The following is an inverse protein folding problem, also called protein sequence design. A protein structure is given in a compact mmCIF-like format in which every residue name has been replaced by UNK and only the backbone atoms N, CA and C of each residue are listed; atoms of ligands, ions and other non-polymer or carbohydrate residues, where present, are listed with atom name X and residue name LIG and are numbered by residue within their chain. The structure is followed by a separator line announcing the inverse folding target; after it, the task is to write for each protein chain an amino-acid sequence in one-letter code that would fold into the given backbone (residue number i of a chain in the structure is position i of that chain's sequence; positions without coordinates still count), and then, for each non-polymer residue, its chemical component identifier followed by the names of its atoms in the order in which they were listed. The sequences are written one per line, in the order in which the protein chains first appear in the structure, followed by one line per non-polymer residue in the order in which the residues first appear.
data_IF_160013586059
#
_entry.id   IF_160013586059
#
_cell.length_a   1.000
_cell.length_b   1.000
_cell.length_c   1.000
_cell.angle_alpha   90.00
_cell.angle_beta   90.00
_cell.angle_gamma   90.00
#
_symmetry.space_group_name_H-M   'P 1'
#
loop_
_entity.id
_entity.type
_entity.pdbx_description
1 polymer ?
#
# COMPACT_ATOMS: atom_id res chain seq x y z
N UNK A 1 30.08 33.60 7.66
CA UNK A 1 30.07 31.78 7.56
C UNK A 1 30.62 31.79 6.47
N UNK A 2 31.87 30.85 6.64
CA UNK A 2 32.49 29.87 5.86
C UNK A 2 31.36 29.02 4.79
N UNK A 3 32.07 29.20 3.53
CA UNK A 3 30.73 28.56 2.62
C UNK A 3 31.10 26.74 2.94
N UNK A 4 32.01 26.25 3.72
CA UNK A 4 32.43 24.77 4.13
C UNK A 4 31.48 24.71 5.00
N UNK A 5 31.04 25.75 6.02
CA UNK A 5 30.55 25.72 7.45
C UNK A 5 29.09 25.55 6.64
N UNK A 6 28.50 26.58 5.65
CA UNK A 6 27.11 26.15 4.74
C UNK A 6 26.83 25.06 4.16
N UNK A 7 27.86 24.32 3.76
CA UNK A 7 27.59 23.56 2.84
C UNK A 7 27.54 21.86 4.45
N UNK A 8 28.19 22.11 5.38
CA UNK A 8 27.95 21.25 6.25
C UNK A 8 26.62 21.46 7.22
N UNK A 9 26.38 22.70 7.57
CA UNK A 9 24.93 22.70 7.97
C UNK A 9 23.85 22.63 7.09
N UNK A 10 23.53 22.32 5.70
CA UNK A 10 23.00 21.57 4.88
C UNK A 10 23.16 20.61 4.63
N UNK A 11 23.67 19.53 4.97
CA UNK A 11 24.41 18.24 4.61
C UNK A 11 24.15 17.47 6.20
N UNK A 12 23.97 18.46 7.20
CA UNK A 12 23.32 17.72 8.49
C UNK A 12 22.09 18.06 8.34
N UNK A 13 20.89 19.11 8.09
CA UNK A 13 19.47 19.42 7.88
C UNK A 13 18.97 17.82 7.06
N UNK A 14 19.85 17.76 5.53
CA UNK A 14 19.29 16.49 5.27
C UNK A 14 19.24 15.22 5.73
N UNK A 15 20.59 14.82 6.20
CA UNK A 15 20.45 13.87 7.42
C UNK A 15 19.37 13.57 8.14
N UNK A 16 19.34 14.83 9.06
CA UNK A 16 18.39 14.27 10.12
C UNK A 16 16.70 14.53 9.05
N UNK A 17 16.70 15.49 8.16
CA UNK A 17 15.50 14.45 7.58
C UNK A 17 15.36 12.98 7.24
N UNK A 18 16.78 12.50 6.57
CA UNK A 18 16.14 11.55 6.28
C UNK A 18 15.53 10.25 7.44
N UNK A 19 16.04 10.71 8.72
CA UNK A 19 16.17 9.84 9.81
C UNK A 19 14.50 9.77 10.19
N UNK A 20 14.16 11.43 10.46
CA UNK A 20 12.81 11.77 10.37
C UNK A 20 11.41 11.49 9.33
N UNK A 21 11.86 10.76 7.93
CA UNK A 21 11.27 10.42 6.91
C UNK A 21 11.11 8.83 6.99
N UNK A 22 12.28 8.40 7.36
CA UNK A 22 12.16 6.73 7.64
C UNK A 22 11.43 6.10 8.83
N UNK A 23 11.53 7.06 9.98
CA UNK A 23 10.51 7.01 11.32
C UNK A 23 8.88 7.08 10.94
N UNK A 24 8.70 8.27 10.15
CA UNK A 24 7.16 8.61 9.46
C UNK A 24 6.81 7.24 8.49
N UNK A 25 7.71 6.86 7.73
CA UNK A 25 7.70 5.23 7.01
C UNK A 25 7.11 4.92 7.91
N UNK A 26 7.67 4.04 8.68
CA UNK A 26 7.61 2.64 9.64
C UNK A 26 6.41 3.12 10.30
N UNK A 27 5.81 4.66 10.94
CA UNK A 27 4.85 4.96 11.58
C UNK A 27 3.18 4.54 10.58
N UNK A 28 3.79 4.51 9.17
CA UNK A 28 2.63 5.00 8.10
C UNK A 28 2.14 3.55 7.86
N UNK A 29 3.44 2.83 7.95
CA UNK A 29 3.23 1.00 7.70
C UNK A 29 2.64 0.38 8.52
N UNK A 30 3.09 0.97 10.06
CA UNK A 30 2.71 0.25 11.18
C UNK A 30 1.06 0.48 11.48
N UNK A 31 0.36 1.65 10.78
CA UNK A 31 -0.68 2.32 10.56
C UNK A 31 -1.92 1.30 9.70
N UNK A 32 -1.07 0.85 8.41
CA UNK A 32 -1.59 -0.06 7.42
C UNK A 32 -2.20 -0.99 7.95
N UNK A 33 -0.76 -1.86 9.12
CA UNK A 33 -0.76 -3.35 8.97
C UNK A 33 -1.77 -3.46 10.33
N UNK A 34 -2.17 -2.12 10.90
CA UNK A 34 -2.81 -2.61 11.76
C UNK A 34 -4.45 -2.25 11.54
N UNK A 35 -4.72 -1.66 10.78
CA UNK A 35 -6.39 -1.21 10.05
C UNK A 35 -6.16 -3.07 8.90
N UNK A 36 -5.42 -3.61 8.30
CA UNK A 36 -5.41 -4.82 8.10
C UNK A 36 -6.13 -6.07 8.65
N UNK A 37 -5.41 -5.67 9.87
CA UNK A 37 -5.73 -7.02 10.95
C UNK A 37 -6.93 -6.21 11.51
N UNK A 38 -7.46 -5.08 11.54
CA UNK A 38 -8.76 -5.04 12.46
C UNK A 38 -9.77 -5.18 11.35
N UNK A 39 -9.62 -4.86 9.61
CA UNK A 39 -10.81 -5.31 9.27
C UNK A 39 -10.40 -6.71 9.19
N UNK A 40 -9.62 -7.56 8.98
CA UNK A 40 -9.56 -9.30 8.92
C UNK A 40 -10.91 -9.41 10.47
N UNK A 41 -10.60 -8.96 11.41
CA UNK A 41 -11.68 -9.36 12.65
C UNK A 41 -12.94 -8.74 12.77
N UNK A 42 -12.87 -7.36 11.57
CA UNK A 42 -14.62 -6.79 11.49
C UNK A 42 -14.89 -8.03 10.58
N UNK A 43 -14.64 -8.35 9.76
CA UNK A 43 -15.03 -9.85 8.55
C UNK A 43 -15.67 -10.61 9.42
N UNK A 44 -14.43 -11.33 10.50
CA UNK A 44 -14.93 -12.43 11.32
C UNK A 44 -16.20 -12.23 12.33
N UNK A 45 -16.12 -10.90 13.29
CA UNK A 45 -17.44 -11.27 13.42
C UNK A 45 -18.40 -10.66 13.22
N UNK A 46 -18.73 -10.19 12.00
CA UNK A 46 -19.31 -9.43 11.33
C UNK A 46 -20.37 -10.19 10.19
N UNK A 47 -19.44 -10.95 9.97
CA UNK A 47 -19.96 -12.14 8.49
C UNK A 47 -21.42 -12.51 8.48
N UNK A 48 -22.38 -12.50 9.59
CA UNK A 48 -23.54 -12.59 9.21
C UNK A 48 -24.85 -11.44 9.53
N UNK A 49 -23.74 -10.23 9.75
CA UNK A 49 -25.05 -9.09 9.84
C UNK A 49 -25.15 -8.58 8.21
N UNK A 50 -26.66 -9.02 8.57
CA UNK A 50 -27.58 -8.07 7.18
C UNK A 50 -27.40 -6.53 7.78
N UNK A 51 -26.90 -5.62 6.83
CA UNK A 51 -26.69 -4.31 7.08
C UNK A 51 -28.10 -4.01 6.20
N UNK A 52 -28.36 -4.23 4.93
CA UNK A 52 -30.07 -3.71 4.23
C UNK A 52 -30.16 -5.13 3.80
N UNK A 53 -31.06 -5.60 3.39
CA UNK A 53 -31.67 -6.42 2.28
C UNK A 53 -30.75 -6.88 1.00
N UNK A 54 -30.26 -6.08 1.12
CA UNK A 54 -29.24 -6.90 -0.35
C UNK A 54 -27.73 -6.65 -0.25
N UNK A 55 -27.29 -5.91 1.27
CA UNK A 55 -26.06 -5.48 1.66
C UNK A 55 -25.95 -6.18 2.83
N UNK A 56 -24.87 -7.05 2.93
CA UNK A 56 -24.19 -7.42 3.95
C UNK A 56 -22.95 -6.90 4.28
N UNK A 57 -22.70 -7.02 5.61
CA UNK A 57 -21.61 -5.81 6.06
C UNK A 57 -20.55 -6.46 5.73
N UNK A 58 -20.06 -7.67 5.58
CA UNK A 58 -18.47 -8.70 4.55
C UNK A 58 -18.80 -7.73 3.58
N UNK A 59 -19.66 -7.31 2.62
CA UNK A 59 -19.19 -6.87 1.17
C UNK A 59 -18.83 -5.27 1.39
N UNK A 60 -19.29 -4.66 2.65
CA UNK A 60 -18.68 -3.40 2.81
C UNK A 60 -16.86 -4.14 3.27
N UNK A 61 -16.61 -4.04 4.83
CA UNK A 61 -15.33 -4.69 4.90
C UNK A 61 -14.22 -5.06 4.20
N UNK A 62 -15.10 -5.97 2.82
CA UNK A 62 -14.02 -6.52 2.02
C UNK A 62 -13.37 -5.35 1.12
N UNK A 63 -14.56 -4.69 0.08
CA UNK A 63 -14.28 -3.41 -0.13
C UNK A 63 -13.38 -2.28 -0.02
N UNK A 64 -13.32 -2.03 1.35
CA UNK A 64 -12.76 -1.03 2.49
C UNK A 64 -11.38 -2.05 2.63
N UNK A 65 -11.18 -3.20 2.94
CA UNK A 65 -10.07 -4.05 2.65
C UNK A 65 -9.16 -3.99 1.40
N UNK A 66 -9.88 -4.08 -0.08
CA UNK A 66 -9.43 -4.30 -1.06
C UNK A 66 -8.09 -2.37 -0.89
N UNK A 67 -9.49 -1.17 -0.60
CA UNK A 67 -9.18 0.36 -0.94
C UNK A 67 -7.98 0.22 0.22
N UNK A 68 -7.96 -0.35 1.65
CA UNK A 68 -6.43 -0.62 2.47
C UNK A 68 -5.30 -0.82 1.49
N UNK A 69 -5.70 -1.89 1.26
CA UNK A 69 -4.28 -2.35 0.39
C UNK A 69 -3.76 -1.88 -0.22
N UNK A 70 -4.72 -1.46 -1.67
CA UNK A 70 -4.07 -0.66 -2.46
C UNK A 70 -3.43 0.50 -1.86
N UNK A 71 -4.03 1.67 -1.05
CA UNK A 71 -3.57 2.79 -0.70
C UNK A 71 -2.15 2.37 -0.02
N UNK A 72 -1.92 1.39 0.67
CA UNK A 72 -0.80 0.80 1.20
C UNK A 72 -0.19 0.83 0.22
N UNK A 73 0.09 0.20 -0.94
CA UNK A 73 0.77 -0.42 -1.65
C UNK A 73 1.51 0.85 -2.77
N UNK A 74 0.37 1.76 -2.35
CA UNK A 74 0.64 2.93 -3.33
C UNK A 74 1.46 4.00 -2.21
N UNK A 75 1.17 3.71 -1.04
CA UNK A 75 1.80 4.62 0.15
C UNK A 75 3.38 4.09 -0.02
N UNK A 76 3.93 2.68 -0.11
CA UNK A 76 5.21 2.39 0.10
C UNK A 76 5.90 2.21 -1.30
N UNK A 77 5.36 2.17 -2.68
CA UNK A 77 5.41 2.80 -3.97
C UNK A 77 6.33 4.32 -3.69
N UNK A 78 5.44 4.93 -3.28
CA UNK A 78 5.48 6.68 -3.11
C UNK A 78 6.45 7.06 -2.32
N UNK A 79 6.88 6.56 -1.00
CA UNK A 79 7.95 6.36 -0.34
C UNK A 79 9.22 5.87 -0.91
N UNK A 80 9.35 4.82 -1.53
CA UNK A 80 10.29 4.48 -2.48
C UNK A 80 10.98 5.52 -3.32
N UNK A 81 9.82 5.96 -3.85
CA UNK A 81 10.36 7.30 -5.69
C UNK A 81 10.82 8.17 -4.31
N UNK A 82 10.42 8.80 -3.18
CA UNK A 82 10.76 9.91 -2.47
C UNK A 82 11.82 9.67 -2.24
N UNK A 83 12.63 8.86 -1.35
CA UNK A 83 13.83 8.26 -1.03
C UNK A 83 14.67 7.92 -2.36
N UNK A 84 14.43 7.67 -3.32
CA UNK A 84 15.45 7.85 -4.44
C UNK A 84 15.63 9.21 -5.06
N UNK A 85 14.54 9.91 -5.27
CA UNK A 85 14.77 11.40 -5.33
C UNK A 85 15.58 12.12 -4.47
N UNK A 86 15.23 12.45 -3.03
CA UNK A 86 15.88 12.93 -2.02
C UNK A 86 17.38 12.53 -2.02
N UNK A 87 17.45 11.28 -1.74
CA UNK A 87 19.09 10.66 -1.66
C UNK A 87 19.80 10.61 -2.74
N UNK A 88 19.52 10.15 -3.87
CA UNK A 88 20.38 9.76 -4.77
C UNK A 88 20.43 10.87 -5.44
N UNK A 89 19.63 12.52 -5.92
CA UNK A 89 19.97 13.09 -6.34
C UNK A 89 20.40 14.36 -6.07
N UNK A 90 19.74 14.26 -4.30
CA UNK A 90 20.14 15.93 -3.79
C UNK A 90 21.64 15.48 -2.70
N UNK A 91 21.68 14.29 -1.91
CA UNK A 91 22.24 14.01 -1.34
C UNK A 91 23.86 14.31 -2.14
N UNK A 92 23.63 13.36 -2.96
CA UNK A 92 24.85 13.18 -3.86
C UNK A 92 25.62 13.97 -4.16
N UNK A 93 24.93 15.29 -4.72
CA UNK A 93 25.40 16.57 -5.26
C UNK A 93 26.12 17.69 -4.16
N UNK A 94 25.81 17.39 -2.67
CA UNK A 94 26.00 18.08 -1.54
C UNK A 94 27.31 17.15 -1.04
N UNK A 95 27.32 15.89 -1.66
CA UNK A 95 28.84 14.93 -1.08
C UNK A 95 29.83 14.95 -1.91
N UNK A 96 29.36 15.38 -3.33
CA UNK A 96 30.40 16.16 -4.55
C UNK A 96 31.44 16.98 -3.69
N UNK A 97 31.30 18.24 -2.94
CA UNK A 97 32.13 19.17 -2.41
C UNK A 97 32.15 18.63 -0.83
N UNK A 98 31.83 17.78 -0.37
CA UNK A 98 32.64 16.94 0.84
C UNK A 98 33.62 15.99 0.81
N UNK A 99 34.73 16.00 1.81
CA UNK A 99 35.74 15.07 1.65
C UNK A 99 35.44 13.22 1.63
N UNK A 100 34.08 13.40 2.35
CA UNK A 100 33.67 12.07 2.81
C UNK A 100 32.48 11.86 2.11
N UNK A 101 31.67 10.55 1.49
CA UNK A 101 30.70 10.65 0.73
C UNK A 101 29.80 9.27 1.54
N UNK A 102 29.40 9.32 2.76
CA UNK A 102 29.09 8.35 3.33
C UNK A 102 27.78 7.28 2.56
N UNK A 103 26.36 8.75 2.25
CA UNK A 103 25.06 8.18 2.07
C UNK A 103 25.03 8.00 0.59
N UNK A 104 26.43 8.12 -0.63
CA UNK A 104 27.13 7.80 -1.76
C UNK A 104 26.68 6.29 -1.82
N UNK A 105 27.83 6.21 -0.60
CA UNK A 105 28.80 4.97 -0.61
C UNK A 105 26.90 4.07 -0.07
N UNK A 106 26.60 4.27 0.74
CA UNK A 106 25.60 3.61 1.58
C UNK A 106 24.55 3.26 0.52
N UNK A 107 24.07 4.04 -0.34
CA UNK A 107 23.23 3.53 -1.18
C UNK A 107 23.93 2.66 -2.32
N UNK A 108 25.28 3.05 -3.06
CA UNK A 108 25.57 2.13 -4.00
C UNK A 108 25.77 0.86 -3.68
N UNK A 109 26.20 0.48 -2.05
CA UNK A 109 25.82 -0.87 -1.49
C UNK A 109 24.58 -1.30 -1.36
N UNK A 110 23.67 -0.65 -0.82
CA UNK A 110 22.35 -0.97 -0.99
C UNK A 110 21.85 -1.90 -2.70
N UNK A 111 22.30 -0.87 -3.90
CA UNK A 111 21.97 -0.76 -5.03
C UNK A 111 22.49 -2.35 -5.52
N UNK A 112 23.72 -2.29 -5.37
CA UNK A 112 24.65 -3.75 -5.41
C UNK A 112 23.61 -5.17 -4.80
N UNK A 113 23.72 -4.75 -3.06
CA UNK A 113 22.94 -5.80 -2.98
C UNK A 113 21.50 -6.28 -3.32
N UNK A 114 20.51 -5.41 -3.51
CA UNK A 114 19.31 -5.57 -4.42
C UNK A 114 19.96 -5.82 -5.84
N UNK A 115 20.79 -5.77 -6.97
CA UNK A 115 20.98 -6.49 -8.12
C UNK A 115 21.23 -7.52 -7.48
N UNK A 116 21.89 -8.52 -6.61
CA UNK A 116 21.97 -9.73 -6.21
C UNK A 116 20.83 -10.39 -5.60
N UNK A 117 19.46 -9.96 -6.06
CA UNK A 117 17.90 -10.46 -5.86
C UNK A 117 17.74 -10.62 -3.93
N UNK A 118 18.27 -9.49 -3.15
CA UNK A 118 18.02 -10.06 -2.10
C UNK A 118 16.67 -8.86 -2.11
N UNK A 119 15.29 -9.70 -1.08
CA UNK A 119 14.28 -8.95 -0.84
C UNK A 119 14.48 -7.89 0.04
N UNK A 120 13.97 -6.78 -0.45
CA UNK A 120 13.45 -5.38 0.48
C UNK A 120 12.87 -5.82 1.75
N UNK A 121 12.71 -4.96 2.16
CA UNK A 121 11.83 -4.59 3.43
C UNK A 121 10.40 -4.12 3.06
N UNK A 122 10.69 -3.43 1.74
CA UNK A 122 9.70 -2.50 1.07
C UNK A 122 8.76 -3.94 0.12
N UNK A 123 9.51 -4.72 -0.26
CA UNK A 123 9.41 -5.77 -1.30
C UNK A 123 8.15 -6.70 -0.78
N UNK A 124 8.83 -7.14 0.63
CA UNK A 124 7.67 -7.94 1.59
C UNK A 124 6.49 -6.82 2.00
N UNK A 125 6.64 -5.65 2.02
CA UNK A 125 5.34 -4.83 2.25
C UNK A 125 4.34 -4.97 1.29
N UNK A 126 4.82 -4.86 -0.05
CA UNK A 126 4.39 -5.01 -1.22
C UNK A 126 3.72 -6.06 -1.42
N UNK A 127 4.29 -7.44 -1.07
CA UNK A 127 3.91 -8.43 -1.51
C UNK A 127 2.60 -8.84 -0.19
N UNK A 128 2.45 -8.39 0.77
CA UNK A 128 1.92 -8.84 2.09
C UNK A 128 0.41 -7.81 1.27
N UNK A 129 0.18 -6.25 0.89
CA UNK A 129 -0.59 -5.60 0.40
C UNK A 129 -1.78 -6.43 -0.15
N UNK A 130 -0.67 -7.17 -1.47
CA UNK A 130 -1.34 -7.95 -2.72
C UNK A 130 -1.37 -8.87 -1.83
N UNK A 131 -1.21 -9.88 -1.32
CA UNK A 131 -2.08 -10.93 -0.98
C UNK A 131 -3.18 -10.58 -0.17
N UNK A 132 -3.20 -9.56 0.61
CA UNK A 132 -4.37 -8.84 1.12
C UNK A 132 -5.10 -8.51 0.49
N UNK A 133 -5.37 -7.78 -0.62
CA UNK A 133 -5.92 -7.14 -1.89
C UNK A 133 -6.69 -8.81 -2.60
N UNK A 134 -5.91 -9.93 -2.82
CA UNK A 134 -6.41 -11.10 -3.07
C UNK A 134 -7.32 -11.62 -2.23
N UNK A 135 -6.94 -11.59 -0.97
CA UNK A 135 -7.54 -12.08 -0.02
C UNK A 135 -8.98 -11.35 -0.25
N UNK A 136 -9.27 -10.25 0.19
CA UNK A 136 -10.46 -9.41 0.13
C UNK A 136 -11.10 -9.45 -0.90
N UNK A 137 -10.72 -9.48 -2.58
CA UNK A 137 -11.51 -9.58 -3.69
C UNK A 137 -11.83 -10.85 -3.65
N UNK A 138 -11.20 -11.95 -3.26
CA UNK A 138 -11.97 -13.55 -3.33
C UNK A 138 -13.20 -13.30 -2.05
N UNK A 139 -13.41 -12.63 -0.66
CA UNK A 139 -14.23 -12.54 -0.18
C UNK A 139 -15.17 -11.49 -0.81
N UNK A 140 -14.98 -10.69 -1.44
CA UNK A 140 -16.01 -9.50 -2.42
C UNK A 140 -16.83 -10.61 -3.43
N UNK A 141 -15.90 -11.14 -4.41
CA UNK A 141 -16.37 -12.16 -5.11
C UNK A 141 -17.54 -13.30 -4.52
N UNK A 142 -17.41 -13.78 -3.80
CA UNK A 142 -18.24 -14.81 -2.56
C UNK A 142 -19.68 -14.54 -2.67
N UNK A 143 -19.56 -12.70 -2.04
CA UNK A 143 -20.57 -12.47 -1.53
C UNK A 143 -21.60 -11.31 -2.70
N UNK A 144 -20.46 -11.40 -3.91
CA UNK A 144 -21.46 -10.90 -4.98
C UNK A 144 -22.10 -11.73 -5.85
N UNK A 145 -21.78 -13.01 -5.93
CA UNK A 145 -21.67 -13.81 -6.58
C UNK A 145 -23.30 -14.24 -6.26
N UNK A 146 -23.50 -14.65 -5.39
CA UNK A 146 -25.35 -14.70 -5.53
C UNK A 146 -25.95 -14.13 -5.55
N UNK A 147 -25.68 -12.64 -5.54
CA UNK A 147 -26.34 -11.67 -5.85
C UNK A 147 -26.75 -11.62 -7.23
N UNK A 148 -25.52 -11.62 -8.08
CA UNK A 148 -25.83 -11.57 -9.79
C UNK A 148 -26.74 -12.67 -9.92
N UNK A 149 -26.13 -14.21 -9.63
CA UNK A 149 -27.39 -15.09 -9.82
C UNK A 149 -28.38 -14.61 -9.88
N UNK A 150 -29.27 -14.81 -8.41
CA UNK A 150 -30.75 -13.88 -8.19
C UNK A 150 -30.88 -12.92 -9.50
N UNK A 151 -30.24 -11.62 -9.24
CA UNK A 151 -30.87 -10.97 -10.61
C UNK A 151 -30.76 -11.41 -12.16
N UNK A 152 -30.13 -12.52 -12.30
CA UNK A 152 -30.04 -13.19 -13.60
C UNK A 152 -31.49 -13.71 -13.73
N UNK A 153 -31.57 -14.54 -12.42
CA UNK A 153 -32.72 -15.63 -12.56
C UNK A 153 -34.02 -14.63 -12.91
N UNK A 154 -34.17 -13.60 -12.08
CA UNK A 154 -35.05 -12.70 -12.13
C UNK A 154 -35.41 -12.03 -13.70
N UNK A 155 -34.59 -11.54 -13.79
CA UNK A 155 -34.94 -11.19 -15.71
C UNK A 155 -34.95 -12.48 -16.54
N UNK A 156 -34.45 -13.46 -16.56
CA UNK A 156 -34.65 -14.29 -17.36
C UNK A 156 -36.22 -15.00 -17.09
N UNK A 157 -36.74 -14.81 -15.83
CA UNK A 157 -38.18 -15.50 -15.51
C UNK A 157 -39.20 -14.14 -16.36
N UNK A 158 -38.80 -12.66 -16.06
CA UNK A 158 -39.29 -11.10 -16.01
C UNK A 158 -39.36 -11.74 -18.02
N UNK A 159 -38.49 -11.91 -18.50
CA UNK A 159 -38.54 -12.38 -20.28
C UNK A 159 -39.49 -13.30 -20.71
N UNK A 160 -39.55 -14.19 -20.03
CA UNK A 160 -40.04 -15.53 -20.10
C UNK A 160 -41.73 -15.09 -20.26
N UNK A 161 -41.80 -14.62 -19.00
CA UNK A 161 -43.03 -14.11 -18.32
C UNK A 161 -43.70 -12.99 -19.97
N UNK A 162 -43.25 -12.15 -20.55
CA UNK A 162 -43.65 -11.45 -21.44
C UNK A 162 -43.76 -12.27 -22.70
N UNK A 163 -42.98 -13.05 -22.77
CA UNK A 163 -42.91 -13.94 -24.24
C UNK A 163 -44.30 -14.93 -24.50
N UNK A 164 -44.91 -15.27 -22.95
CA UNK A 164 -45.79 -16.07 -23.19
C UNK A 164 -47.37 -15.54 -22.85
N UNK A 165 -47.41 -14.41 -22.94
CA UNK A 165 -48.47 -13.18 -23.16
C UNK A 165 -48.88 -12.78 -24.41
N UNK A 166 -48.15 -13.25 -25.26
CA UNK A 166 -48.46 -12.88 -26.57
C UNK A 166 -49.12 -13.93 -27.38
#
# INVERSE_FOLDING_TARGET
MDRDELIFQEYKMYAEQKENFIDRNFRTNRFYMISFVAIIFALIFTGNVVFMSFLSATLIFSLIGISVCALWWMNVDSYNTLIKIKFANVLEVIEEKLPVKPFTDEYKGIEEFRNNKVFMFSDIQKFIAVIGALFFFAVFVSEVSPIVVRIFEKLVTFIGSVKGGI
#
